data_IF_003433050787
#
_entry.id   IF_003433050787
#
_cell.length_a   1.000
_cell.length_b   1.000
_cell.length_c   1.000
_cell.angle_alpha   90.00
_cell.angle_beta   90.00
_cell.angle_gamma   90.00
#
_symmetry.space_group_name_H-M   'P 1'
#
loop_
_entity.id
_entity.type
_entity.pdbx_description
1 polymer ?
#
# COMPACT_ATOMS: atom_id res chain seq x y z
N UNK A 1 3.29 -15.60 41.51
CA UNK A 1 5.12 -15.52 41.53
C UNK A 1 5.62 -15.91 39.36
N UNK A 2 5.22 -16.81 38.90
CA UNK A 2 5.38 -16.81 37.74
C UNK A 2 4.79 -15.68 36.66
N UNK A 3 4.04 -15.48 36.89
CA UNK A 3 3.19 -14.38 36.01
C UNK A 3 3.99 -12.97 36.32
N UNK A 4 4.54 -13.01 37.73
CA UNK A 4 5.33 -11.54 37.93
C UNK A 4 6.50 -11.62 37.01
N UNK A 5 7.33 -12.79 37.46
CA UNK A 5 8.68 -13.38 36.71
C UNK A 5 8.77 -13.27 35.18
N UNK A 6 7.43 -13.63 34.25
CA UNK A 6 7.65 -13.82 33.32
C UNK A 6 7.55 -12.40 32.61
N UNK A 7 6.52 -11.39 33.77
CA UNK A 7 6.13 -9.34 33.11
C UNK A 7 8.09 -9.22 33.21
N UNK A 8 8.66 -9.55 34.36
CA UNK A 8 9.93 -8.98 34.35
C UNK A 8 11.11 -9.48 33.07
N UNK A 9 10.67 -10.41 33.21
CA UNK A 9 11.81 -11.28 31.82
C UNK A 9 12.00 -10.30 30.31
N UNK A 10 10.53 -10.39 30.40
CA UNK A 10 9.42 -9.55 28.85
C UNK A 10 10.03 -8.21 29.15
N UNK A 11 10.02 -7.71 30.36
CA UNK A 11 10.11 -6.24 30.14
C UNK A 11 11.77 -5.95 30.19
N UNK A 12 12.71 -6.85 30.61
CA UNK A 12 14.30 -6.95 30.70
C UNK A 12 14.23 -7.04 28.67
N UNK A 13 13.58 -8.53 28.34
CA UNK A 13 13.84 -8.10 26.76
C UNK A 13 13.73 -7.12 26.45
N UNK A 14 12.66 -6.92 26.45
CA UNK A 14 12.20 -5.40 25.96
C UNK A 14 13.17 -4.31 25.95
N UNK A 15 13.73 -4.37 27.11
CA UNK A 15 14.82 -3.02 27.00
C UNK A 15 16.35 -3.37 26.64
N UNK A 16 16.75 -4.49 26.76
CA UNK A 16 17.38 -4.65 25.97
C UNK A 16 17.61 -4.66 24.02
N UNK A 17 16.28 -5.26 23.57
CA UNK A 17 15.66 -4.57 22.09
C UNK A 17 15.40 -3.27 21.82
N UNK A 18 15.19 -2.32 22.99
CA UNK A 18 14.81 -0.95 22.61
C UNK A 18 16.43 -0.68 21.56
N UNK A 19 17.77 -0.26 21.85
CA UNK A 19 18.48 0.27 20.95
C UNK A 19 18.34 -0.46 19.33
N UNK A 20 18.41 -1.82 19.22
CA UNK A 20 17.57 -2.01 18.15
C UNK A 20 16.57 -1.84 17.42
N UNK A 21 15.27 -1.47 18.08
CA UNK A 21 14.00 -0.70 17.23
C UNK A 21 14.63 1.12 17.11
N UNK A 22 15.53 1.38 18.10
CA UNK A 22 16.21 2.80 17.50
C UNK A 22 16.69 2.68 16.17
N UNK A 23 17.86 1.73 16.09
CA UNK A 23 18.53 1.91 14.89
C UNK A 23 18.08 1.04 13.55
N UNK A 24 17.21 0.87 13.83
CA UNK A 24 16.31 0.18 12.79
C UNK A 24 15.32 1.28 12.31
N UNK A 25 14.81 2.15 13.33
CA UNK A 25 14.53 3.53 12.87
C UNK A 25 15.03 4.28 12.34
N UNK A 26 16.50 4.24 12.32
CA UNK A 26 17.51 5.47 12.06
C UNK A 26 17.76 5.23 10.76
N UNK A 27 18.20 3.57 10.48
CA UNK A 27 18.21 3.14 9.05
C UNK A 27 16.89 3.67 8.20
N UNK A 28 16.22 3.10 8.89
CA UNK A 28 14.84 3.68 8.07
C UNK A 28 14.26 5.20 7.15
N UNK A 29 14.87 5.64 8.21
CA UNK A 29 15.05 7.31 8.25
C UNK A 29 15.90 7.89 7.42
N UNK A 30 17.33 7.16 7.52
CA UNK A 30 18.57 7.58 6.72
C UNK A 30 18.16 7.24 5.27
N UNK A 31 17.72 5.99 5.06
CA UNK A 31 17.40 5.60 3.39
C UNK A 31 16.48 6.25 3.24
N UNK A 32 15.13 6.78 4.01
CA UNK A 32 13.83 7.73 3.35
C UNK A 32 15.15 8.90 2.83
N UNK A 33 15.20 9.75 3.84
CA UNK A 33 16.19 10.91 3.54
C UNK A 33 17.16 10.89 2.46
N UNK A 34 18.08 9.75 2.17
CA UNK A 34 19.22 9.67 1.48
C UNK A 34 17.98 9.65 -0.10
N UNK A 35 16.92 8.97 0.09
CA UNK A 35 15.90 9.26 -1.02
C UNK A 35 15.39 10.58 -1.43
N UNK A 36 14.92 11.01 -0.30
CA UNK A 36 14.33 12.81 -0.51
C UNK A 36 15.99 13.67 -1.00
N UNK A 37 16.93 13.60 -0.54
CA UNK A 37 17.94 14.36 -1.13
C UNK A 37 18.53 13.99 -2.29
N UNK A 38 18.16 12.86 -2.73
CA UNK A 38 18.32 12.46 -4.86
C UNK A 38 19.53 11.48 -4.34
N UNK A 39 20.26 11.48 -3.28
CA UNK A 39 21.47 10.63 -3.26
C UNK A 39 21.33 9.22 -3.87
N UNK A 40 20.21 8.52 -3.77
CA UNK A 40 19.94 7.29 -4.21
C UNK A 40 18.71 7.50 -5.33
N UNK A 41 19.42 6.98 -6.39
CA UNK A 41 18.49 6.46 -7.82
C UNK A 41 17.29 6.68 -7.77
N UNK A 42 15.86 7.44 -8.17
CA UNK A 42 14.92 6.97 -8.30
C UNK A 42 14.85 7.21 -9.99
N UNK A 43 14.11 5.89 -10.37
CA UNK A 43 13.91 5.43 -11.92
C UNK A 43 12.17 5.88 -12.49
N UNK A 44 12.35 6.01 -13.63
CA UNK A 44 11.12 7.03 -14.46
C UNK A 44 10.53 5.85 -15.52
N UNK A 45 8.88 5.61 -15.10
CA UNK A 45 8.91 4.98 -16.14
C UNK A 45 7.75 6.03 -17.19
N UNK A 46 8.06 5.68 -18.27
CA UNK A 46 6.76 6.32 -19.34
C UNK A 46 5.64 7.13 -19.48
N UNK A 47 5.10 6.34 -18.65
CA UNK A 47 3.47 6.75 -18.11
C UNK A 47 3.24 6.92 -16.89
N UNK A 48 2.04 7.20 -16.28
CA UNK A 48 1.96 7.76 -14.74
C UNK A 48 1.94 6.41 -14.04
N UNK A 49 2.28 6.49 -12.78
CA UNK A 49 2.76 5.55 -11.66
C UNK A 49 1.76 6.25 -10.41
N UNK A 50 0.47 5.06 -9.91
CA UNK A 50 -0.06 5.27 -8.62
C UNK A 50 0.73 4.03 -8.01
N UNK A 51 1.34 4.39 -6.81
CA UNK A 51 1.37 3.15 -5.72
C UNK A 51 0.11 3.22 -4.22
N UNK A 52 -0.58 1.97 -4.40
CA UNK A 52 -1.02 1.83 -3.27
C UNK A 52 -0.40 1.11 -2.17
N UNK A 53 -0.33 1.69 -1.04
CA UNK A 53 0.65 0.54 0.00
C UNK A 53 -0.24 1.34 1.38
N UNK A 54 0.87 0.53 2.49
CA UNK A 54 0.72 1.22 3.59
C UNK A 54 1.73 1.55 3.99
N UNK A 55 2.06 1.93 5.57
CA UNK A 55 3.04 2.10 6.70
C UNK A 55 2.69 0.66 7.76
N UNK A 56 1.94 0.15 7.49
CA UNK A 56 1.76 -0.70 8.88
C UNK A 56 2.10 -2.36 8.28
N UNK A 57 2.15 -2.75 9.41
CA UNK A 57 2.14 -4.64 9.12
C UNK A 57 0.51 -5.59 8.89
N UNK A 58 0.23 -6.21 8.11
CA UNK A 58 -1.06 -6.90 7.87
C UNK A 58 -1.76 -6.30 7.04
N UNK A 59 -2.65 -6.79 6.90
CA UNK A 59 -3.79 -6.52 5.99
C UNK A 59 -4.77 -5.28 5.83
N UNK A 60 -3.99 -4.48 5.48
CA UNK A 60 -5.18 -2.86 5.26
C UNK A 60 -5.95 -2.70 4.11
N UNK A 61 -5.94 -3.74 3.59
CA UNK A 61 -7.44 -3.30 2.48
C UNK A 61 -6.12 -3.22 1.31
N UNK A 62 -4.96 -3.17 0.93
CA UNK A 62 -4.70 -2.95 -0.60
C UNK A 62 -4.98 -3.40 -1.52
N UNK A 63 -4.97 -4.80 -1.87
CA UNK A 63 -5.26 -5.54 -3.01
C UNK A 63 -6.68 -5.43 -3.01
N UNK A 64 -7.82 -5.25 -2.56
CA UNK A 64 -9.53 -4.66 -2.70
C UNK A 64 -9.11 -3.04 -3.19
N UNK A 65 -8.30 -2.62 -2.58
CA UNK A 65 -8.23 -1.24 -3.54
C UNK A 65 -7.58 -0.98 -4.97
N UNK A 66 -6.36 -1.52 -5.08
CA UNK A 66 -6.13 -2.01 -6.08
C UNK A 66 -6.98 -2.12 -7.00
N UNK A 67 -7.95 -3.09 -6.99
CA UNK A 67 -9.15 -3.90 -8.04
C UNK A 67 -9.65 -2.84 -8.32
N UNK A 68 -10.16 -2.05 -7.25
CA UNK A 68 -11.13 -1.18 -7.21
C UNK A 68 -10.50 0.40 -8.18
N UNK A 69 -9.36 0.45 -7.46
CA UNK A 69 -8.86 1.31 -8.08
C UNK A 69 -8.53 1.40 -10.32
N UNK A 70 -8.23 -0.17 -10.57
CA UNK A 70 -8.27 -0.72 -11.92
C UNK A 70 -9.77 -0.13 -11.92
N UNK A 71 -10.43 -1.10 -11.43
CA UNK A 71 -12.17 -0.89 -12.03
C UNK A 71 -12.62 0.67 -12.57
N UNK A 72 -12.10 1.57 -11.61
CA UNK A 72 -12.42 3.13 -11.95
C UNK A 72 -11.81 3.89 -12.79
N UNK A 73 -10.28 3.25 -13.11
CA UNK A 73 -9.96 3.64 -14.15
C UNK A 73 -10.39 2.82 -15.64
N UNK A 74 -10.70 2.14 -15.89
CA UNK A 74 -11.40 1.64 -16.58
C UNK A 74 -12.15 1.72 -17.29
N UNK A 75 -13.29 1.92 -16.39
CA UNK A 75 -14.94 3.07 -16.37
C UNK A 75 -14.33 4.31 -17.28
N UNK A 76 -13.53 4.81 -16.89
CA UNK A 76 -12.64 5.83 -17.69
C UNK A 76 -12.35 5.95 -18.78
N UNK A 77 -12.12 4.49 -19.27
CA UNK A 77 -11.38 4.58 -20.60
C UNK A 77 -9.93 3.95 -20.52
N UNK A 78 -9.32 4.23 -19.81
CA UNK A 78 -8.01 3.59 -19.19
C UNK A 78 -7.60 2.28 -19.66
N UNK A 79 -6.26 1.84 -20.13
CA UNK A 79 -5.82 0.73 -19.72
C UNK A 79 -4.75 0.60 -19.06
N UNK A 80 -4.62 -0.12 -17.86
CA UNK A 80 -4.35 -0.82 -16.49
C UNK A 80 -3.49 -2.03 -16.52
N UNK A 81 -2.39 -1.11 -15.90
CA UNK A 81 -1.28 -2.32 -15.48
C UNK A 81 -0.73 -2.22 -14.08
N UNK A 82 -1.18 -3.36 -13.54
CA UNK A 82 -0.29 -3.15 -12.36
C UNK A 82 1.05 -4.17 -11.83
N UNK A 83 1.47 -3.77 -11.19
CA UNK A 83 3.12 -3.94 -10.63
C UNK A 83 2.88 -4.52 -9.38
N UNK A 84 3.20 -5.93 -9.55
CA UNK A 84 3.22 -6.91 -7.88
C UNK A 84 4.25 -7.34 -7.71
N UNK A 85 5.01 -8.01 -6.60
CA UNK A 85 6.05 -8.24 -6.25
C UNK A 85 6.42 -10.19 -6.79
N UNK A 86 4.72 -10.55 -6.56
CA UNK A 86 4.58 -12.15 -5.82
C UNK A 86 5.59 -12.54 -4.98
N UNK A 87 4.74 -12.66 -3.66
CA UNK A 87 5.18 -13.37 -2.39
C UNK A 87 4.89 -14.55 -2.91
N UNK A 88 6.32 -15.33 -2.25
CA UNK A 88 5.96 -17.05 -2.07
C UNK A 88 6.11 -17.53 -3.11
N UNK A 89 6.58 -16.86 -4.63
CA UNK A 89 6.87 -18.06 -5.89
C UNK A 89 8.01 -18.64 -5.85
N UNK A 90 8.02 -19.51 -6.35
CA UNK A 90 9.25 -20.38 -6.88
C UNK A 90 10.59 -19.56 -7.97
N UNK A 91 9.78 -18.93 -8.63
CA UNK A 91 10.65 -18.47 -9.77
C UNK A 91 10.63 -16.83 -9.64
N UNK A 92 12.23 -16.27 -9.28
CA UNK A 92 12.28 -15.01 -9.56
C UNK A 92 12.08 -14.50 -11.12
N UNK A 93 12.04 -14.88 -11.88
CA UNK A 93 11.83 -14.15 -13.60
C UNK A 93 10.60 -13.30 -13.59
N UNK A 94 10.40 -12.03 -14.40
CA UNK A 94 9.37 -11.15 -14.16
C UNK A 94 8.31 -12.19 -15.42
N UNK A 95 7.13 -11.49 -14.82
CA UNK A 95 5.79 -12.38 -15.64
C UNK A 95 4.87 -11.35 -15.77
N UNK A 96 4.14 -11.35 -16.92
CA UNK A 96 3.24 -10.01 -17.71
C UNK A 96 2.26 -11.05 -17.61
N UNK A 97 1.08 -10.95 -17.11
CA UNK A 97 -0.14 -11.63 -17.97
C UNK A 97 -1.53 -10.71 -18.35
N UNK A 98 -2.68 -11.08 -18.76
CA UNK A 98 -3.43 -10.26 -18.56
C UNK A 98 -4.56 -11.02 -18.17
N UNK A 99 -5.79 -10.21 -17.43
CA UNK A 99 -6.64 -10.81 -16.52
C UNK A 99 -7.29 -11.84 -17.19
N UNK A 100 -7.83 -12.51 -16.47
CA UNK A 100 -8.38 -14.34 -16.76
C UNK A 100 -7.32 -15.10 -17.08
N UNK A 101 -6.18 -14.97 -17.63
CA UNK A 101 -5.38 -15.91 -17.68
C UNK A 101 -5.31 -16.90 -16.74
N UNK A 102 -4.68 -18.38 -17.59
CA UNK A 102 -4.68 -19.53 -16.67
C UNK A 102 -3.11 -19.15 -15.82
N UNK A 103 -2.50 -19.12 -14.69
CA UNK A 103 -1.64 -19.49 -13.58
C UNK A 103 -2.10 -19.93 -12.30
N UNK A 104 -0.49 -20.60 -12.77
CA UNK A 104 -0.41 -21.18 -10.97
C UNK A 104 -0.19 -20.77 -9.84
N UNK A 105 -0.55 -20.84 -8.64
CA UNK A 105 -0.18 -20.49 -7.32
C UNK A 105 1.35 -20.19 -6.98
N UNK A 106 1.81 -21.80 -7.51
CA UNK A 106 3.51 -22.00 -7.11
C UNK A 106 3.96 -21.48 -8.46
N UNK A 107 3.55 -20.62 -9.80
CA UNK A 107 4.21 -19.94 -10.74
C UNK A 107 4.20 -18.31 -10.08
N UNK A 108 3.03 -18.04 -9.79
CA UNK A 108 3.04 -16.41 -9.66
C UNK A 108 2.61 -15.73 -8.33
N UNK A 109 2.17 -16.89 -6.99
CA UNK A 109 2.14 -16.51 -6.13
C UNK A 109 0.50 -16.34 -5.55
N UNK A 110 0.30 -16.83 -4.29
CA UNK A 110 -1.05 -16.09 -3.94
C UNK A 110 -1.77 -14.88 -4.95
N UNK A 111 -1.29 -14.24 -3.84
CA UNK A 111 -1.84 -12.71 -4.26
C UNK A 111 -2.09 -12.34 -5.42
N UNK A 112 -0.86 -12.53 -6.50
CA UNK A 112 -1.02 -12.59 -7.76
C UNK A 112 -2.02 -13.19 -8.48
N UNK A 113 -2.55 -14.67 -8.50
CA UNK A 113 -3.52 -15.45 -8.52
C UNK A 113 -4.94 -15.06 -8.28
N UNK A 114 -4.62 -14.72 -6.77
CA UNK A 114 -6.35 -13.83 -6.77
C UNK A 114 -6.07 -12.73 -7.37
N UNK A 115 -5.61 -11.49 -7.54
CA UNK A 115 -5.93 -10.31 -8.37
C UNK A 115 -6.16 -11.05 -10.01
N UNK A 116 -5.10 -11.82 -10.66
CA UNK A 116 -5.58 -12.73 -11.91
C UNK A 116 -7.01 -13.11 -12.21
N UNK A 117 -7.79 -13.53 -11.22
CA UNK A 117 -8.93 -14.55 -11.26
C UNK A 117 -10.32 -13.08 -11.31
N UNK A 118 -9.87 -11.95 -10.72
CA UNK A 118 -10.92 -10.68 -11.06
C UNK A 118 -10.53 -9.73 -11.79
N UNK A 119 -9.48 -9.33 -12.52
CA UNK A 119 -9.10 -8.82 -12.89
C UNK A 119 -10.08 -8.49 -14.52
N UNK A 120 -10.20 -7.98 -15.09
CA UNK A 120 -10.81 -8.33 -16.47
C UNK A 120 -9.56 -8.24 -17.66
N UNK A 121 -10.05 -8.69 -18.88
CA UNK A 121 -9.14 -9.03 -20.05
C UNK A 121 -8.22 -8.08 -20.12
N UNK A 122 -8.90 -6.57 -20.00
CA UNK A 122 -8.66 -5.44 -20.45
C UNK A 122 -7.33 -4.50 -19.08
N UNK A 123 -7.54 -5.59 -18.38
CA UNK A 123 -6.27 -5.28 -17.71
C UNK A 123 -4.94 -6.15 -17.59
N UNK A 124 -3.07 -5.66 -17.24
CA UNK A 124 -2.64 -6.18 -17.13
C UNK A 124 -1.86 -6.47 -16.15
N UNK A 125 -1.06 -7.72 -15.70
CA UNK A 125 -0.47 -7.73 -13.87
C UNK A 125 0.83 -8.41 -14.79
N UNK A 126 1.77 -7.33 -14.13
CA UNK A 126 3.04 -7.47 -13.88
C UNK A 126 3.80 -8.01 -12.83
N UNK A 127 4.72 -8.87 -12.65
CA UNK A 127 5.30 -9.69 -11.67
C UNK A 127 6.33 -9.79 -11.20
N UNK A 128 7.50 -9.58 -10.60
CA UNK A 128 8.83 -9.24 -10.50
C UNK A 128 9.17 -8.09 -9.38
N UNK A 129 10.58 -8.40 -8.66
CA UNK A 129 10.55 -7.91 -7.50
C UNK A 129 11.23 -6.56 -8.08
N UNK A 130 11.45 -6.33 -9.44
CA UNK A 130 12.29 -4.78 -9.61
C UNK A 130 11.19 -4.63 -10.45
N UNK A 131 10.38 -3.22 -9.90
CA UNK A 131 9.39 -2.64 -10.53
C UNK A 131 9.42 -1.68 -11.44
N UNK A 132 10.54 -1.30 -11.80
CA UNK A 132 11.32 -0.53 -12.88
C UNK A 132 11.26 -1.55 -13.80
N UNK A 133 12.21 -2.75 -13.88
CA UNK A 133 11.92 -3.47 -14.63
C UNK A 133 11.01 -4.16 -15.57
N UNK A 134 9.70 -4.21 -14.19
CA UNK A 134 8.43 -5.23 -14.59
C UNK A 134 7.44 -4.18 -15.19
N UNK A 135 7.75 -2.86 -15.08
CA UNK A 135 7.05 -1.79 -15.93
C UNK A 135 7.54 -1.50 -17.19
N UNK A 136 8.54 -1.54 -17.38
CA UNK A 136 9.32 -1.70 -18.55
C UNK A 136 8.56 -2.94 -19.64
N UNK A 137 9.00 -4.14 -19.11
CA UNK A 137 8.92 -5.47 -19.71
C UNK A 137 7.49 -5.27 -19.71
N UNK A 138 6.37 -5.16 -18.75
CA UNK A 138 4.96 -4.76 -19.39
C UNK A 138 4.85 -3.81 -20.70
N UNK A 139 5.06 -2.35 -20.54
CA UNK A 139 4.92 -1.59 -21.29
C UNK A 139 5.74 -1.67 -22.65
N UNK A 140 6.67 -2.66 -23.10
CA UNK A 140 7.24 -3.20 -24.38
C UNK A 140 5.96 -3.97 -25.05
N UNK A 141 5.25 -4.68 -24.27
CA UNK A 141 4.59 -5.93 -24.80
C UNK A 141 3.28 -5.15 -24.91
N UNK A 142 2.50 -4.07 -24.47
CA UNK A 142 1.24 -3.67 -24.49
C UNK A 142 1.50 -2.13 -24.24
N UNK A 143 0.08 -1.76 -24.66
CA UNK A 143 -0.28 -0.26 -24.28
C UNK A 143 -1.11 -0.43 -23.08
N UNK A 144 -0.27 0.44 -22.04
CA UNK A 144 -0.91 0.79 -20.77
C UNK A 144 -0.99 2.19 -20.49
N UNK A 145 -1.78 2.83 -20.33
CA UNK A 145 -2.00 4.12 -20.23
C UNK A 145 -1.73 4.71 -18.64
N UNK A 146 -1.88 3.87 -17.73
CA UNK A 146 -1.31 4.29 -15.99
C UNK A 146 -1.13 2.61 -15.32
N UNK A 147 -0.12 3.03 -14.94
CA UNK A 147 0.11 1.96 -13.48
C UNK A 147 0.34 1.71 -12.42
N UNK A 148 -0.06 0.72 -11.52
CA UNK A 148 -0.65 0.86 -10.42
C UNK A 148 0.23 -0.24 -9.59
N UNK A 149 1.32 0.30 -8.69
CA UNK A 149 2.24 -0.10 -7.68
C UNK A 149 1.49 -1.05 -6.97
N UNK A 150 1.40 -2.48 -6.33
CA UNK A 150 0.84 -3.18 -5.41
C UNK A 150 1.79 -3.14 -4.17
N UNK A 151 1.67 -2.69 -2.85
CA UNK A 151 2.95 -2.30 -1.89
C UNK A 151 3.56 -1.24 -2.43
N UNK A 152 3.71 -0.37 -2.67
CA UNK A 152 4.18 0.70 -3.42
C UNK A 152 5.00 1.21 -2.40
N UNK A 153 4.66 1.81 -1.52
CA UNK A 153 5.09 2.82 -0.69
C UNK A 153 6.65 2.53 -0.13
N UNK A 154 7.31 1.76 -0.15
CA UNK A 154 8.56 1.68 1.02
C UNK A 154 9.64 1.33 -0.69
N UNK A 155 8.78 0.79 -2.26
CA UNK A 155 9.48 0.79 -3.45
C UNK A 155 10.00 2.40 -4.52
N UNK A 156 10.62 3.15 -3.43
CA UNK A 156 10.62 4.67 -3.64
C UNK A 156 12.35 4.06 -4.97
N UNK A 157 12.58 2.87 -5.16
CA UNK A 157 13.64 3.21 -6.73
C UNK A 157 12.72 3.41 -7.88
N UNK A 158 11.30 3.40 -7.87
CA UNK A 158 10.58 3.88 -8.94
C UNK A 158 9.57 4.95 -8.63
N UNK A 159 9.83 5.94 -9.41
CA UNK A 159 8.64 7.31 -9.50
C UNK A 159 7.27 7.21 -9.37
N UNK A 160 6.63 7.59 -8.51
CA UNK A 160 5.47 7.69 -7.98
C UNK A 160 4.30 8.92 -8.48
N UNK A 161 3.73 9.51 -9.18
CA UNK A 161 2.99 10.64 -9.51
C UNK A 161 1.80 10.71 -8.79
N UNK A 162 1.68 9.58 -7.99
CA UNK A 162 0.67 9.50 -6.39
C UNK A 162 0.66 8.52 -5.71
N UNK A 163 1.02 8.99 -4.44
CA UNK A 163 0.82 7.70 -3.75
C UNK A 163 -0.39 7.67 -2.76
N UNK A 164 -1.24 6.60 -2.85
CA UNK A 164 -2.39 6.27 -2.06
C UNK A 164 -1.90 5.06 -0.39
N UNK A 165 -1.96 5.92 0.43
CA UNK A 165 -1.37 5.38 1.65
C UNK A 165 -2.36 4.87 2.79
N UNK A 166 -2.98 3.31 2.87
CA UNK A 166 -3.81 2.90 4.10
C UNK A 166 -3.34 2.58 5.14
N UNK A 167 -4.18 3.01 6.05
CA UNK A 167 -3.72 2.98 7.28
C UNK A 167 -5.42 2.31 8.05
N UNK A 168 -4.62 0.93 8.62
CA UNK A 168 -5.78 0.54 9.69
C UNK A 168 -6.05 1.00 10.94
N UNK A 169 -6.80 1.33 10.56
CA UNK A 169 -7.40 2.33 12.32
C UNK A 169 -7.50 0.98 13.31
N UNK A 170 -7.60 0.26 13.92
CA UNK A 170 -7.63 -0.97 14.29
C UNK A 170 -6.35 -1.11 14.78
N UNK A 171 -5.08 -0.80 14.11
CA UNK A 171 -3.78 -1.32 14.22
C UNK A 171 -2.67 0.49 14.52
N UNK A 172 -3.47 1.59 14.46
CA UNK A 172 -3.03 2.38 14.99
C UNK A 172 -2.14 2.17 16.24
N UNK A 173 -1.30 2.93 16.14
CA UNK A 173 -0.96 2.89 17.87
C UNK A 173 0.61 4.32 17.71
N UNK A 174 0.64 5.19 18.72
CA UNK A 174 1.30 6.24 19.12
C UNK A 174 2.80 5.74 19.16
N UNK A 175 3.44 4.81 19.26
CA UNK A 175 4.28 4.16 19.60
C UNK A 175 5.14 4.55 18.31
N UNK A 176 6.99 4.92 18.65
CA UNK A 176 7.87 5.44 17.90
C UNK A 176 8.54 4.67 16.94
N UNK A 177 9.03 3.42 17.67
CA UNK A 177 9.53 2.12 16.89
C UNK A 177 8.79 1.40 15.94
N UNK A 178 9.75 0.89 14.94
CA UNK A 178 9.04 0.27 13.79
C UNK A 178 8.57 -1.66 14.27
N UNK A 179 8.43 -2.45 13.85
CA UNK A 179 7.81 -3.67 13.59
C UNK A 179 9.92 -4.11 14.58
N UNK A 180 9.72 -5.10 15.65
CA UNK A 180 8.97 -5.85 16.06
C UNK A 180 8.07 -4.91 17.18
N UNK A 181 8.85 -3.97 17.71
CA UNK A 181 8.01 -3.11 18.83
C UNK A 181 6.43 -2.66 18.21
N UNK A 182 6.20 -2.56 17.43
CA UNK A 182 4.74 -2.21 16.97
C UNK A 182 4.49 -2.53 15.51
N UNK A 183 3.44 -2.51 15.13
CA UNK A 183 2.62 -2.50 13.80
C UNK A 183 3.46 -1.55 12.81
N UNK A 184 4.64 -1.06 12.90
CA UNK A 184 4.93 -0.06 11.52
C UNK A 184 6.06 -0.61 10.66
N UNK A 185 5.42 -0.26 9.35
CA UNK A 185 6.80 -0.79 8.74
C UNK A 185 7.47 0.36 8.32
N UNK A 186 7.42 1.50 8.35
CA UNK A 186 8.00 2.74 8.06
C UNK A 186 7.71 3.86 9.22
N UNK A 187 8.74 4.61 8.69
CA UNK A 187 8.48 5.74 9.99
C UNK A 187 7.13 6.51 9.60
N UNK A 188 6.49 7.16 10.36
CA UNK A 188 5.37 8.20 10.80
C UNK A 188 5.49 9.50 9.49
N UNK A 189 6.82 9.85 9.60
CA UNK A 189 6.93 11.00 8.43
C UNK A 189 7.26 10.49 7.07
N UNK A 190 6.93 9.20 6.55
CA UNK A 190 7.11 8.78 5.63
C UNK A 190 5.00 8.83 4.85
N UNK A 191 4.44 9.72 5.76
CA UNK A 191 2.71 9.35 5.38
C UNK A 191 2.98 11.11 4.43
N UNK A 192 4.11 11.70 4.53
CA UNK A 192 4.24 13.53 4.02
C UNK A 192 4.50 12.82 2.19
N UNK A 193 4.63 11.72 2.09
CA UNK A 193 5.10 11.20 0.59
C UNK A 193 2.91 10.48 -0.02
N UNK A 194 2.12 10.71 1.04
CA UNK A 194 0.88 10.67 0.64
C UNK A 194 0.78 11.75 0.02
N UNK A 195 -0.29 11.42 -1.75
CA UNK A 195 -1.51 12.36 -1.57
C UNK A 195 -2.51 11.86 -1.35
N UNK A 196 -2.87 10.84 -1.10
CA UNK A 196 -4.01 10.45 -0.18
C UNK A 196 -3.94 9.35 0.99
N UNK A 197 -4.65 9.72 2.16
CA UNK A 197 -4.36 8.62 3.20
C UNK A 197 -5.58 7.89 3.46
N UNK A 198 -5.95 6.46 2.82
CA UNK A 198 -7.12 6.04 3.32
C UNK A 198 -7.16 5.26 4.91
N UNK A 199 -8.19 5.74 5.88
CA UNK A 199 -8.43 5.18 6.58
C UNK A 199 -9.48 4.14 7.10
N UNK A 200 -8.52 2.95 7.02
CA UNK A 200 -9.45 1.26 7.10
C UNK A 200 -9.86 0.93 8.24
N UNK A 201 -11.64 0.07 8.09
CA UNK A 201 -11.43 -0.28 9.44
C UNK A 201 -11.78 0.47 10.45
N UNK A 202 -12.40 1.70 10.53
CA UNK A 202 -12.59 2.70 11.36
C UNK A 202 -13.71 2.63 11.98
N UNK A 203 -14.65 1.53 11.53
CA UNK A 203 -16.24 0.73 12.09
C UNK A 203 -15.71 0.99 13.39
N UNK A 204 -15.11 -0.27 13.55
CA UNK A 204 -14.13 -1.45 14.80
C UNK A 204 -13.64 -0.22 15.83
N UNK A 205 -13.00 0.84 15.54
CA UNK A 205 -12.44 2.02 16.40
C UNK A 205 -13.02 2.99 15.42
N UNK A 206 -14.26 3.87 15.88
CA UNK A 206 -14.83 4.74 15.48
C UNK A 206 -14.30 6.14 15.66
N UNK A 207 -14.00 6.02 17.29
CA UNK A 207 -13.31 7.00 18.20
C UNK A 207 -12.38 7.69 17.62
N UNK A 208 -11.36 6.06 17.84
CA UNK A 208 -9.60 6.21 17.09
C UNK A 208 -9.62 6.78 15.46
N UNK A 209 -10.51 6.29 14.98
CA UNK A 209 -10.26 6.98 13.61
C UNK A 209 -10.63 8.50 13.37
N UNK A 210 -12.03 9.17 14.14
CA UNK A 210 -11.62 10.54 14.17
C UNK A 210 -10.43 11.15 14.40
N UNK A 211 -10.44 10.87 15.88
CA UNK A 211 -9.14 11.05 16.79
C UNK A 211 -7.52 11.10 15.29
N UNK A 212 -7.61 10.19 14.87
CA UNK A 212 -6.50 10.04 13.85
C UNK A 212 -6.35 10.87 12.59
N UNK A 213 -7.81 10.95 12.17
CA UNK A 213 -8.27 11.61 11.12
C UNK A 213 -7.86 13.07 11.24
N UNK A 214 -8.63 13.77 12.51
CA UNK A 214 -7.53 15.39 13.03
C UNK A 214 -6.13 15.39 13.42
N UNK A 215 -5.47 14.29 13.59
CA UNK A 215 -4.25 14.30 13.99
C UNK A 215 -3.34 14.25 12.64
N UNK A 216 -3.89 13.55 11.54
CA UNK A 216 -3.06 13.59 10.47
C UNK A 216 -3.59 14.54 9.24
N UNK A 217 -4.74 15.39 9.51
CA UNK A 217 -4.54 16.43 8.32
C UNK A 217 -4.18 17.45 9.28
N UNK A 218 -3.82 18.00 10.33
CA UNK A 218 -3.24 18.80 11.11
C UNK A 218 -1.87 18.40 10.52
N UNK A 219 -1.55 17.18 10.68
CA UNK A 219 0.07 17.39 10.77
C UNK A 219 0.80 17.25 9.64
N UNK A 220 -0.12 16.20 8.52
CA UNK A 220 1.01 16.20 7.29
C UNK A 220 -0.14 16.84 6.02
N UNK A 221 -1.16 17.63 6.03
CA UNK A 221 -2.14 18.62 5.31
C UNK A 221 -2.24 18.05 3.92
N UNK A 222 -2.26 16.82 3.57
CA UNK A 222 -2.72 15.51 2.73
C UNK A 222 -4.31 15.68 3.06
N UNK A 223 -5.43 15.28 1.90
CA UNK A 223 -6.49 14.69 1.77
C UNK A 223 -6.28 13.19 2.59
N UNK A 224 -7.27 13.40 3.97
CA UNK A 224 -6.88 12.48 4.82
C UNK A 224 -9.08 12.10 4.48
N UNK A 225 -8.93 11.32 4.19
CA UNK A 225 -10.53 10.56 3.47
C UNK A 225 -10.76 9.06 4.65
N UNK A 226 -11.90 9.00 4.92
CA UNK A 226 -12.05 7.91 5.61
C UNK A 226 -13.09 6.68 5.01
N UNK A 227 -12.53 5.49 4.93
CA UNK A 227 -13.08 4.61 3.90
C UNK A 227 -13.46 3.03 4.01
N UNK A 228 -14.68 2.55 4.09
CA UNK A 228 -15.28 1.14 4.72
C UNK A 228 -15.42 0.00 3.39
N UNK A 229 -14.57 -0.51 3.63
CA UNK A 229 -14.85 -1.86 2.89
C UNK A 229 -16.17 -2.89 3.84
N UNK A 230 -16.76 -3.48 2.87
CA UNK A 230 -17.63 -4.40 2.75
C UNK A 230 -17.52 -5.62 1.72
N UNK A 231 -17.87 -6.70 2.01
CA UNK A 231 -16.81 -7.34 1.45
C UNK A 231 -17.82 -7.03 -0.31
N UNK A 232 -17.27 -6.59 -1.48
CA UNK A 232 -17.64 -6.58 -2.37
C UNK A 232 -18.08 -5.12 -2.63
N UNK A 233 -18.51 -3.94 -2.00
CA UNK A 233 -18.33 -2.71 -2.19
C UNK A 233 -17.27 -1.94 -1.08
N UNK A 234 -16.80 -0.37 -1.86
CA UNK A 234 -15.59 0.21 -0.86
C UNK A 234 -16.57 1.72 -0.85
N UNK A 235 -16.79 1.91 -0.12
CA UNK A 235 -17.30 3.21 0.20
C UNK A 235 -16.14 4.70 0.52
N UNK A 236 -16.18 5.85 0.02
CA UNK A 236 -15.24 6.99 0.56
C UNK A 236 -15.75 7.78 1.32
N UNK A 237 -15.81 7.72 2.12
CA UNK A 237 -16.13 8.96 3.50
C UNK A 237 -15.57 10.47 2.99
N UNK A 238 -16.36 11.26 2.94
CA UNK A 238 -15.32 12.27 2.94
C UNK A 238 -16.49 13.48 3.75
N UNK A 239 -15.21 13.85 4.91
CA UNK A 239 -16.60 14.69 5.65
C UNK A 239 -17.86 14.21 6.34
N UNK A 240 -17.98 13.17 6.24
CA UNK A 240 -18.48 12.52 7.39
C UNK A 240 -19.98 11.99 6.22
N UNK A 241 -19.69 12.38 5.18
CA UNK A 241 -21.36 12.05 3.82
C UNK A 241 -20.40 10.30 3.42
N UNK A 242 -21.65 9.61 3.36
CA UNK A 242 -21.09 8.63 2.64
C UNK A 242 -21.44 8.99 0.87
N UNK A 243 -20.22 9.15 -0.20
CA UNK A 243 -20.19 8.73 -0.81
C UNK A 243 -20.01 7.17 -1.70
N UNK A 244 -21.88 6.78 -1.94
CA UNK A 244 -22.12 5.75 -2.65
C UNK A 244 -21.75 5.23 -4.02
N UNK A 245 -20.37 4.60 -3.94
CA UNK A 245 -20.07 4.66 -5.52
C UNK A 245 -20.75 3.88 -5.99
N UNK A 246 -22.02 4.52 -6.48
CA UNK A 246 -23.41 3.57 -7.24
C UNK A 246 -22.53 3.55 -8.77
N UNK A 247 -23.40 2.30 -9.26
CA UNK A 247 -22.87 1.54 -10.18
C UNK A 247 -23.24 2.50 -12.21
N UNK A 248 -23.93 3.74 -11.52
CA UNK A 248 -23.66 4.76 -12.68
C UNK A 248 -23.74 6.10 -12.85
N UNK A 249 -22.38 6.52 -11.62
CA UNK A 249 -22.39 7.96 -12.41
C UNK A 249 -20.72 8.57 -11.61
N UNK A 250 -20.42 9.40 -12.55
CA UNK A 250 -19.22 9.38 -12.62
C UNK A 250 -17.91 9.99 -11.97
N UNK A 251 -17.04 9.62 -12.05
CA UNK A 251 -15.55 10.02 -11.80
C UNK A 251 -15.59 10.79 -10.59
N UNK A 252 -15.48 10.24 -9.31
CA UNK A 252 -14.54 11.29 -8.45
C UNK A 252 -13.36 11.96 -8.44
N UNK A 253 -13.41 12.70 -9.01
CA UNK A 253 -11.35 13.68 -8.54
C UNK A 253 -11.74 14.16 -7.16
N UNK A 254 -10.58 13.74 -6.69
CA UNK A 254 -10.05 13.85 -5.23
C UNK A 254 -11.00 14.61 -4.13
#
# INVERSE_FOLDING_TARGET
>A
MLAQLFSKIFAIIKWLLLPFGAIHLAVVRLRNKLYDLKWLTIRLLPVPVISVGNIQMGGSGKTPMVLNLVALLQEKGFSVGILTRGYARKSGRIRILHGGEIATVAEIGDEPAMMLRVLSSNSWLGIGANRYLTGLALLAKKRVDVLILDDGMQHRKLHRDLDICLIDVSRWHNHPFLYPFSYLRDAKVSLKRAGFILLTKSENAAKMGEKLHSQLSERFGGAVLKAHFQFGEFEVLVDGSAIQLAKNTPVVSL
#
